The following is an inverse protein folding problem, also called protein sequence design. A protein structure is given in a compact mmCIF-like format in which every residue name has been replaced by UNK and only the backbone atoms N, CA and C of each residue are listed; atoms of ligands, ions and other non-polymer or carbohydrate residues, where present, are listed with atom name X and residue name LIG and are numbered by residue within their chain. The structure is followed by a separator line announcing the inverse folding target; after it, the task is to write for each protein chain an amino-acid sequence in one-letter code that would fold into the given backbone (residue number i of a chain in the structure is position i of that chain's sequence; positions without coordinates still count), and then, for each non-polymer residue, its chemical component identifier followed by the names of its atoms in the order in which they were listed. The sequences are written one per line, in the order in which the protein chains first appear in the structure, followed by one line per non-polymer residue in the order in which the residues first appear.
data_IF_202395043887
#
_entry.id   IF_202395043887
#
_cell.length_a   1.000
_cell.length_b   1.000
_cell.length_c   1.000
_cell.angle_alpha   90.00
_cell.angle_beta   90.00
_cell.angle_gamma   90.00
#
_symmetry.space_group_name_H-M   'P 1'
#
loop_
_entity.id
_entity.type
_entity.pdbx_description
1 polymer ?
#
# COMPACT_ATOMS: atom_id res chain seq x y z
N UNK A 1 -1.56 21.01 5.94
CA UNK A 1 -1.39 19.70 5.98
C UNK A 1 -1.57 18.54 4.42
N UNK A 2 -0.97 17.91 4.81
CA UNK A 2 -0.22 17.08 3.43
C UNK A 2 -2.18 16.00 2.81
N UNK A 3 -2.84 16.52 2.27
CA UNK A 3 -4.08 15.54 1.68
C UNK A 3 -3.36 14.03 1.24
N UNK A 4 -3.30 12.82 1.82
CA UNK A 4 -2.80 11.43 1.80
C UNK A 4 -4.17 10.83 0.94
N UNK A 5 -5.38 11.39 0.93
CA UNK A 5 -6.50 10.61 0.76
C UNK A 5 -6.94 11.39 -0.53
N UNK A 6 -7.71 11.69 -1.11
CA UNK A 6 -8.67 11.80 -2.76
C UNK A 6 -9.51 10.89 -2.97
N UNK A 7 -11.24 11.56 -3.12
CA UNK A 7 -12.03 10.39 -3.46
C UNK A 7 -11.73 10.76 -4.94
N UNK A 8 -12.09 10.12 -6.28
CA UNK A 8 -12.41 10.51 -7.46
C UNK A 8 -13.30 10.90 -8.09
N UNK A 9 -13.44 12.03 -7.53
CA UNK A 9 -15.52 12.07 -8.06
C UNK A 9 -15.61 12.25 -9.40
N UNK A 10 -14.72 11.77 -10.31
CA UNK A 10 -14.88 11.95 -11.70
C UNK A 10 -16.02 11.08 -12.52
N UNK A 11 -16.27 9.64 -11.70
CA UNK A 11 -17.01 8.59 -12.53
C UNK A 11 -18.58 8.35 -11.77
N UNK A 12 -19.09 9.38 -11.04
CA UNK A 12 -20.32 9.43 -10.39
C UNK A 12 -20.73 8.68 -9.45
N UNK A 13 -20.16 8.49 -8.41
CA UNK A 13 -19.99 7.31 -7.48
C UNK A 13 -21.22 6.90 -6.66
N UNK A 14 -22.52 7.82 -6.87
CA UNK A 14 -23.71 7.79 -6.11
C UNK A 14 -24.75 7.51 -7.18
N UNK A 15 -25.32 6.17 -6.71
CA UNK A 15 -26.26 5.36 -7.76
C UNK A 15 -27.74 5.55 -6.02
N UNK A 16 -28.51 6.11 -7.34
CA UNK A 16 -29.78 6.22 -6.24
C UNK A 16 -30.45 5.30 -6.62
N UNK A 17 -30.39 3.97 -6.32
CA UNK A 17 -31.87 2.88 -6.98
C UNK A 17 -33.12 3.63 -6.23
N UNK A 18 -34.21 3.66 -6.89
CA UNK A 18 -35.55 3.30 -6.49
C UNK A 18 -35.85 2.24 -6.74
N UNK A 19 -36.45 1.80 -5.05
CA UNK A 19 -36.93 0.42 -4.62
C UNK A 19 -38.05 1.13 -5.04
N UNK A 20 -38.99 -0.36 -6.01
CA UNK A 20 -39.99 -0.44 -7.07
C UNK A 20 -40.66 -0.35 -5.82
N UNK A 21 -41.32 -0.53 -4.57
CA UNK A 21 -41.95 -0.64 -3.85
C UNK A 21 -42.51 0.11 -2.95
N UNK A 22 -42.18 1.77 -3.04
CA UNK A 22 -42.79 2.62 -2.74
C UNK A 22 -42.54 2.60 -0.83
N UNK A 23 -42.26 2.04 0.00
CA UNK A 23 -41.93 1.90 1.06
C UNK A 23 -41.01 2.74 1.77
N UNK A 24 -40.53 3.68 1.36
CA UNK A 24 -39.98 4.89 1.99
C UNK A 24 -38.47 4.53 2.55
N UNK A 25 -37.75 3.36 2.25
CA UNK A 25 -36.14 3.23 1.63
C UNK A 25 -35.82 3.66 0.45
N UNK A 26 -34.77 4.35 0.42
CA UNK A 26 -33.83 4.26 -0.64
C UNK A 26 -32.33 3.62 -0.31
N UNK A 27 -32.09 2.85 -1.26
CA UNK A 27 -30.83 2.44 -1.32
C UNK A 27 -29.25 3.13 -2.06
N UNK A 28 -28.65 3.45 -1.54
CA UNK A 28 -27.68 4.39 -1.94
C UNK A 28 -26.81 3.18 -1.75
N UNK A 29 -25.71 2.73 -3.33
CA UNK A 29 -24.95 2.55 -4.02
C UNK A 29 -23.40 3.69 -3.89
N UNK A 30 -22.63 3.47 -3.32
CA UNK A 30 -21.53 4.49 -3.17
C UNK A 30 -20.32 3.41 -3.90
N UNK A 31 -20.25 3.56 -5.21
CA UNK A 31 -18.53 2.72 -5.63
C UNK A 31 -17.35 4.09 -6.19
N UNK A 32 -16.98 4.27 -5.05
CA UNK A 32 -15.83 5.20 -5.54
C UNK A 32 -14.42 4.66 -4.87
N UNK A 33 -13.71 4.96 -5.44
CA UNK A 33 -12.03 4.56 -5.20
C UNK A 33 -11.37 5.64 -4.35
N UNK A 34 -10.50 5.19 -3.41
CA UNK A 34 -9.76 6.02 -2.68
C UNK A 34 -8.34 5.81 -3.34
N UNK A 35 -8.12 7.02 -3.70
CA UNK A 35 -6.40 7.62 -4.12
C UNK A 35 -5.27 7.61 -2.87
N UNK A 36 -4.57 7.21 -2.79
CA UNK A 36 -3.43 7.51 -1.80
C UNK A 36 -2.06 7.82 -2.36
N UNK A 37 -1.95 8.61 -2.24
CA UNK A 37 -0.64 9.47 -2.64
C UNK A 37 0.22 9.31 -1.09
N UNK A 38 1.13 8.52 -1.51
CA UNK A 38 2.25 8.27 -1.08
C UNK A 38 3.47 9.80 -1.03
N UNK A 39 4.12 10.80 0.22
CA UNK A 39 5.00 11.66 0.34
C UNK A 39 6.01 10.92 0.54
N UNK A 40 7.37 11.37 0.56
CA UNK A 40 8.68 11.05 0.85
C UNK A 40 8.65 11.15 2.17
N UNK A 41 8.07 11.69 3.13
CA UNK A 41 7.75 12.21 4.29
C UNK A 41 6.74 11.03 5.44
N UNK A 42 6.95 10.36 6.12
CA UNK A 42 7.00 9.51 7.19
C UNK A 42 5.56 9.73 7.70
N UNK A 43 4.11 9.00 7.60
CA UNK A 43 3.18 9.16 8.54
C UNK A 43 3.22 8.11 9.08
N UNK A 44 2.83 8.36 10.58
CA UNK A 44 2.46 7.79 11.66
C UNK A 44 1.04 7.20 10.79
N UNK A 45 0.15 5.67 11.57
CA UNK A 45 -0.17 4.62 11.24
C UNK A 45 -1.81 6.20 11.42
N UNK A 46 -2.89 6.06 10.60
CA UNK A 46 -4.23 6.29 10.88
C UNK A 46 -5.38 5.13 10.80
N UNK A 47 -5.99 5.72 11.71
CA UNK A 47 -7.24 5.01 10.80
C UNK A 47 -7.78 5.71 10.27
N UNK A 48 -8.97 5.01 9.23
CA UNK A 48 -9.83 5.86 7.91
C UNK A 48 -11.04 5.36 8.14
N UNK A 49 -11.92 6.69 8.62
CA UNK A 49 -13.48 6.35 8.84
C UNK A 49 -13.81 7.36 8.06
N UNK A 50 -14.84 6.43 7.30
CA UNK A 50 -15.88 6.89 6.08
C UNK A 50 -17.05 7.49 6.72
N UNK A 51 -17.66 8.71 6.86
CA UNK A 51 -18.93 9.15 7.13
C UNK A 51 -19.67 9.60 5.49
N UNK A 52 -20.49 9.29 5.57
CA UNK A 52 -21.93 9.28 4.91
C UNK A 52 -22.88 10.40 5.33
N UNK A 53 -22.22 12.06 5.49
CA UNK A 53 -23.41 13.12 5.73
C UNK A 53 -24.65 13.30 4.60
N UNK A 54 -25.68 13.76 4.80
CA UNK A 54 -26.53 14.77 4.07
C UNK A 54 -26.12 15.83 4.55
N UNK A 55 -26.44 16.80 3.53
CA UNK A 55 -26.28 18.37 3.63
C UNK A 55 -27.99 18.58 4.07
N UNK A 56 -27.67 19.47 5.25
CA UNK A 56 -29.61 20.04 5.20
C UNK A 56 -30.35 20.59 4.11
N UNK A 57 -29.37 21.26 3.22
CA UNK A 57 -30.35 21.53 1.80
C UNK A 57 -30.84 20.62 1.02
N UNK A 58 -29.96 19.12 1.09
CA UNK A 58 -30.73 18.11 0.50
C UNK A 58 -31.60 17.34 1.53
N UNK A 59 -32.13 17.70 2.56
CA UNK A 59 -33.10 17.11 3.26
C UNK A 59 -34.55 17.89 3.43
N UNK A 60 -34.43 19.24 2.40
CA UNK A 60 -35.62 20.29 1.98
C UNK A 60 -36.33 19.62 1.00
N UNK A 61 -37.68 19.13 1.11
CA UNK A 61 -38.66 18.75 0.20
C UNK A 61 -39.03 20.05 -1.00
N UNK A 62 -39.95 19.69 -1.84
CA UNK A 62 -40.28 21.06 -2.67
C UNK A 62 -40.81 22.16 -2.29
N UNK A 63 -41.37 21.89 -1.16
CA UNK A 63 -42.55 22.97 -0.41
C UNK A 63 -41.73 23.40 0.62
N UNK A 64 -40.41 22.89 1.06
CA UNK A 64 -39.34 24.13 1.97
C UNK A 64 -39.97 23.44 3.74
N UNK A 65 -40.33 22.05 3.25
CA UNK A 65 -40.00 21.27 4.85
C UNK A 65 -38.83 20.43 4.89
N UNK A 66 -38.02 20.82 6.01
CA UNK A 66 -37.01 20.27 6.53
C UNK A 66 -37.36 18.54 6.90
N UNK A 67 -36.25 17.75 7.02
CA UNK A 67 -36.09 16.98 7.78
C UNK A 67 -35.45 17.50 9.13
N UNK A 68 -36.17 16.88 9.96
CA UNK A 68 -35.59 17.28 11.91
C UNK A 68 -35.24 16.19 12.24
N UNK A 69 -33.60 15.91 11.91
CA UNK A 69 -32.96 14.34 12.71
C UNK A 69 -32.86 14.49 13.91
N UNK A 70 -33.05 15.05 14.97
CA UNK A 70 -33.14 15.19 16.23
C UNK A 70 -34.34 14.79 17.06
N UNK A 71 -35.13 14.93 15.93
CA UNK A 71 -36.47 14.34 17.02
C UNK A 71 -37.44 15.58 18.03
N UNK A 72 -36.32 16.61 17.98
CA UNK A 72 -36.92 18.06 19.04
C UNK A 72 -37.93 18.57 17.83
N UNK A 73 -38.55 18.81 18.16
CA UNK A 73 -40.58 19.71 17.63
C UNK A 73 -40.18 21.24 17.89
N UNK A 74 -39.05 21.60 17.70
CA UNK A 74 -38.56 22.98 17.47
C UNK A 74 -38.76 23.63 16.14
N UNK A 75 -39.08 22.97 15.19
CA UNK A 75 -39.25 23.90 13.95
C UNK A 75 -38.36 24.49 13.33
N UNK A 76 -36.61 23.58 13.86
CA UNK A 76 -35.56 24.23 13.25
C UNK A 76 -35.10 23.00 12.49
N UNK A 77 -34.53 23.17 11.08
CA UNK A 77 -33.39 21.95 10.48
C UNK A 77 -32.37 21.96 10.75
N UNK A 78 -31.95 20.85 11.21
CA UNK A 78 -30.74 20.40 11.99
C UNK A 78 -29.59 21.41 11.35
N UNK A 79 -29.11 22.16 11.99
CA UNK A 79 -28.11 23.20 10.87
C UNK A 79 -26.40 22.16 10.42
N UNK A 80 -26.73 21.25 11.08
CA UNK A 80 -25.08 20.48 11.13
C UNK A 80 -24.82 19.39 10.05
N UNK A 81 -26.07 19.00 9.57
CA UNK A 81 -25.95 17.66 8.14
C UNK A 81 -26.77 16.42 9.38
N UNK A 82 -27.09 15.54 8.67
CA UNK A 82 -27.42 14.49 9.28
C UNK A 82 -26.44 13.01 8.87
N UNK A 83 -25.95 12.79 10.26
CA UNK A 83 -24.34 11.56 9.71
C UNK A 83 -25.49 9.77 9.61
N UNK A 84 -25.08 9.68 8.36
CA UNK A 84 -26.03 8.69 7.35
C UNK A 84 -25.42 7.30 8.18
N UNK A 85 -24.20 7.12 8.08
CA UNK A 85 -23.65 5.90 8.41
C UNK A 85 -22.28 6.45 8.53
N UNK A 86 -21.13 5.70 9.62
CA UNK A 86 -20.07 5.49 9.53
C UNK A 86 -19.14 4.30 9.04
N UNK A 87 -18.42 4.15 8.11
CA UNK A 87 -18.14 3.21 7.90
C UNK A 87 -16.79 3.07 8.69
N UNK A 88 -16.67 2.21 9.72
CA UNK A 88 -14.87 2.38 10.28
C UNK A 88 -13.58 1.55 9.50
N UNK A 89 -12.91 2.85 9.43
CA UNK A 89 -12.11 1.91 8.22
C UNK A 89 -10.92 1.19 9.10
N UNK A 90 -10.02 0.58 8.04
CA UNK A 90 -8.93 -0.02 8.72
C UNK A 90 -7.81 0.99 8.44
N UNK A 91 -6.91 0.31 9.43
CA UNK A 91 -5.55 1.41 10.36
C UNK A 91 -4.78 1.32 8.36
N UNK A 92 -4.17 2.20 7.78
CA UNK A 92 -3.69 2.68 7.00
C UNK A 92 -1.84 2.91 7.49
N UNK A 93 -0.72 2.22 6.91
CA UNK A 93 0.56 2.23 7.46
C UNK A 93 1.32 2.94 6.35
N UNK A 94 2.13 3.94 6.54
CA UNK A 94 3.15 4.09 5.48
C UNK A 94 4.16 3.16 6.09
N UNK A 95 4.14 2.28 4.61
CA UNK A 95 5.13 0.90 4.33
C UNK A 95 6.28 1.02 3.94
N UNK A 96 7.24 0.75 3.81
CA UNK A 96 8.63 0.44 2.60
C UNK A 96 8.67 -1.18 2.35
N UNK A 97 9.51 -1.49 1.62
CA UNK A 97 10.49 -2.85 1.18
C UNK A 97 11.83 -2.33 1.81
N UNK A 98 12.40 -3.36 2.93
CA UNK A 98 13.98 -2.96 3.10
C UNK A 98 14.51 -4.39 3.03
N UNK A 99 15.44 -4.12 2.00
CA UNK A 99 16.62 -5.43 1.29
C UNK A 99 17.46 -5.33 2.30
N UNK A 100 18.05 -6.39 2.37
CA UNK A 100 19.09 -6.47 3.58
C UNK A 100 20.34 -6.72 2.50
N UNK A 101 21.62 -6.42 3.21
CA UNK A 101 22.81 -6.76 2.62
C UNK A 101 23.03 -8.93 2.87
N UNK A 102 24.00 -8.97 2.15
CA UNK A 102 23.61 -10.73 2.10
C UNK A 102 25.69 -11.01 1.80
N UNK A 103 25.47 -12.33 1.90
CA UNK A 103 27.17 -12.63 2.05
C UNK A 103 27.25 -14.04 2.09
N UNK A 104 27.86 -14.86 1.05
CA UNK A 104 27.72 -16.32 1.08
C UNK A 104 29.22 -16.63 -0.05
N UNK A 105 29.18 -18.13 0.41
CA UNK A 105 30.44 -18.59 -0.75
C UNK A 105 29.78 -18.28 -2.15
N UNK A 106 30.91 -18.10 -3.19
CA UNK A 106 31.10 -17.77 -4.54
C UNK A 106 30.43 -18.69 -5.34
N UNK A 107 30.24 -20.05 -4.66
CA UNK A 107 30.04 -21.12 -5.74
C UNK A 107 28.28 -21.48 -5.25
N UNK A 108 27.61 -20.83 -4.18
CA UNK A 108 26.55 -20.76 -3.94
C UNK A 108 25.31 -19.97 -4.17
N UNK A 109 23.93 -20.01 -4.54
CA UNK A 109 22.88 -19.65 -4.60
C UNK A 109 22.70 -18.82 -3.37
N UNK A 110 22.33 -17.09 -3.08
CA UNK A 110 22.13 -17.04 -2.07
C UNK A 110 21.14 -15.96 -2.10
N UNK A 111 20.28 -16.14 -0.63
CA UNK A 111 18.98 -15.72 -0.98
C UNK A 111 19.21 -14.09 -0.15
N UNK A 112 18.34 -13.06 -0.55
CA UNK A 112 18.46 -11.72 -0.48
C UNK A 112 17.11 -11.23 0.51
N UNK A 113 17.55 -11.28 1.33
CA UNK A 113 16.65 -11.30 2.57
C UNK A 113 15.73 -9.78 2.34
N UNK A 114 14.39 -9.78 2.06
CA UNK A 114 13.64 -8.72 2.42
C UNK A 114 12.08 -8.96 3.60
N UNK A 115 12.68 -7.11 3.64
CA UNK A 115 11.14 -7.67 4.74
C UNK A 115 10.11 -6.28 4.49
N UNK A 116 9.07 -6.35 4.95
CA UNK A 116 7.99 -5.29 4.21
C UNK A 116 7.91 -4.85 6.01
N UNK A 117 7.96 -3.04 6.08
CA UNK A 117 8.36 -2.63 7.20
C UNK A 117 7.55 -1.14 7.05
N UNK A 118 6.67 -0.71 7.92
CA UNK A 118 6.05 0.50 8.32
C UNK A 118 6.80 1.49 9.20
N UNK A 119 5.94 2.57 9.21
CA UNK A 119 6.41 3.66 9.85
C UNK A 119 5.66 3.62 11.62
N UNK A 120 6.05 3.31 12.90
CA UNK A 120 5.10 3.63 13.91
C UNK A 120 4.99 4.41 14.10
N UNK A 121 5.00 5.92 14.14
CA UNK A 121 5.70 7.20 13.94
C UNK A 121 6.60 7.51 14.63
N UNK A 122 7.60 6.59 15.06
CA UNK A 122 9.43 6.60 15.21
C UNK A 122 10.42 6.12 14.72
N UNK A 123 10.07 5.33 14.12
CA UNK A 123 10.87 4.14 13.63
C UNK A 123 10.04 3.11 12.67
N UNK A 124 10.76 2.38 11.74
CA UNK A 124 10.26 1.45 10.68
C UNK A 124 9.88 0.53 11.54
N UNK A 125 9.24 -0.70 11.57
CA UNK A 125 8.96 -1.82 12.39
C UNK A 125 8.98 -3.09 11.35
N UNK A 126 9.10 -3.84 11.53
CA UNK A 126 8.18 -5.18 10.48
C UNK A 126 6.76 -5.18 10.39
N UNK A 127 6.12 -5.34 9.16
CA UNK A 127 5.05 -5.79 9.01
C UNK A 127 4.34 -6.67 9.01
N UNK A 128 4.13 -7.68 10.55
CA UNK A 128 3.72 -9.19 10.05
C UNK A 128 2.65 -9.21 9.92
N UNK A 129 1.43 -8.35 9.36
CA UNK A 129 -0.29 -8.30 9.13
C UNK A 129 0.31 -8.17 7.63
N UNK A 130 1.41 -8.15 6.99
CA UNK A 130 1.55 -8.39 5.66
C UNK A 130 1.49 -9.84 4.66
N UNK A 131 0.14 -10.33 4.88
CA UNK A 131 0.65 -11.92 3.81
C UNK A 131 0.16 -11.62 2.35
N UNK A 132 0.09 -10.45 2.26
CA UNK A 132 -0.86 -10.27 0.67
C UNK A 132 0.45 -9.98 -0.03
N UNK A 133 1.67 -9.17 0.08
CA UNK A 133 2.21 -8.23 -1.15
C UNK A 133 2.76 -8.97 -2.09
N UNK A 134 2.56 -9.25 -3.09
CA UNK A 134 3.23 -10.36 -4.24
C UNK A 134 4.60 -9.58 -5.08
N UNK A 135 5.49 -10.42 -4.74
CA UNK A 135 7.02 -10.04 -5.21
C UNK A 135 7.23 -10.52 -6.38
N UNK A 136 6.30 -11.27 -7.19
CA UNK A 136 6.78 -11.97 -8.04
C UNK A 136 6.52 -11.08 -9.71
N UNK A 137 5.69 -9.92 -9.49
CA UNK A 137 6.09 -8.77 -10.39
C UNK A 137 7.84 -8.10 -10.51
N UNK A 138 8.17 -8.36 -8.92
CA UNK A 138 9.92 -8.05 -8.92
C UNK A 138 10.60 -7.97 -9.85
N UNK A 139 11.28 -6.96 -10.10
CA UNK A 139 12.39 -7.19 -11.28
C UNK A 139 13.68 -6.34 -10.50
N UNK A 140 14.92 -7.12 -10.95
CA UNK A 140 16.21 -6.82 -10.66
C UNK A 140 17.85 -6.79 -11.22
N UNK A 141 18.38 -6.21 -11.34
CA UNK A 141 19.28 -5.97 -12.32
C UNK A 141 20.97 -5.81 -11.18
N UNK A 142 21.80 -6.89 -11.65
CA UNK A 142 23.33 -6.61 -10.85
C UNK A 142 24.21 -5.69 -11.01
N UNK A 143 25.07 -5.12 -10.67
CA UNK A 143 25.88 -4.47 -11.27
C UNK A 143 27.55 -4.24 -10.22
N UNK A 144 28.54 -4.35 -10.85
CA UNK A 144 29.75 -4.71 -10.68
C UNK A 144 30.90 -5.48 -10.97
N UNK A 145 31.85 -5.93 -10.23
CA UNK A 145 32.67 -6.60 -11.34
C UNK A 145 32.30 -8.13 -11.31
N UNK A 146 32.45 -8.30 -12.39
CA UNK A 146 31.92 -9.88 -13.01
C UNK A 146 30.44 -10.40 -13.06
N UNK A 147 29.38 -8.98 -12.88
CA UNK A 147 27.81 -9.20 -12.45
C UNK A 147 27.33 -10.41 -13.15
N UNK A 148 28.34 -10.19 -14.60
CA UNK A 148 27.40 -11.11 -15.66
C UNK A 148 27.76 -12.52 -15.11
N UNK A 149 28.46 -12.90 -14.17
CA UNK A 149 28.91 -14.44 -13.84
C UNK A 149 27.88 -14.67 -12.70
N UNK A 150 26.79 -14.32 -12.33
CA UNK A 150 25.69 -13.94 -11.58
C UNK A 150 24.21 -13.85 -12.36
N UNK A 151 22.99 -14.51 -11.79
CA UNK A 151 22.00 -14.21 -12.09
C UNK A 151 21.14 -14.26 -11.12
N UNK A 152 20.04 -13.33 -10.96
CA UNK A 152 18.40 -13.09 -10.78
C UNK A 152 17.72 -14.05 -10.56
N UNK A 153 17.45 -14.44 -9.59
CA UNK A 153 16.29 -15.80 -9.88
C UNK A 153 15.45 -15.21 -8.89
N UNK A 154 13.70 -14.91 -9.11
CA UNK A 154 12.76 -14.75 -8.58
C UNK A 154 11.98 -16.27 -8.03
N UNK A 155 12.08 -16.86 -6.78
CA UNK A 155 11.60 -17.88 -6.58
C UNK A 155 10.44 -17.83 -5.69
N UNK A 156 9.38 -18.18 -6.75
CA UNK A 156 7.75 -18.13 -6.13
C UNK A 156 7.31 -19.21 -5.16
N UNK A 157 8.02 -20.33 -5.12
CA UNK A 157 7.68 -21.71 -4.22
C UNK A 157 8.26 -21.84 -3.10
N UNK A 158 7.35 -22.25 -1.96
CA UNK A 158 6.29 -22.53 -1.74
C UNK A 158 5.32 -21.17 -1.78
N UNK A 159 5.47 -19.83 -2.00
CA UNK A 159 4.99 -18.98 -1.95
C UNK A 159 5.87 -17.78 -2.91
N UNK A 160 4.15 -16.73 -3.41
CA UNK A 160 4.39 -15.88 -3.98
C UNK A 160 4.36 -14.12 -3.46
N UNK A 161 3.87 -14.26 -2.52
CA UNK A 161 3.73 -13.76 -1.43
C UNK A 161 4.78 -13.60 -0.46
N UNK A 162 4.74 -11.99 0.88
CA UNK A 162 5.43 -12.00 2.02
C UNK A 162 4.68 -13.15 3.18
N UNK A 163 5.44 -13.78 3.69
CA UNK A 163 4.93 -14.30 4.82
C UNK A 163 4.96 -13.68 6.21
N UNK A 164 4.06 -13.27 7.05
CA UNK A 164 4.15 -12.29 8.16
C UNK A 164 5.04 -11.12 7.86
N UNK A 165 5.44 -10.67 6.41
CA UNK A 165 6.03 -9.47 5.91
C UNK A 165 7.69 -9.79 5.97
N UNK A 166 7.88 -11.11 5.87
CA UNK A 166 9.23 -11.37 5.52
C UNK A 166 9.47 -12.06 4.48
N UNK A 167 10.42 -12.38 3.52
CA UNK A 167 10.09 -13.33 2.46
C UNK A 167 11.36 -14.73 2.99
N UNK A 168 11.29 -16.18 3.02
CA UNK A 168 11.47 -17.33 3.39
C UNK A 168 13.32 -17.14 2.94
N UNK A 169 13.80 -18.48 3.40
CA UNK A 169 14.79 -18.87 2.93
C UNK A 169 14.88 -19.78 1.50
N UNK A 170 13.76 -20.23 1.11
CA UNK A 170 12.85 -21.11 0.39
C UNK A 170 12.70 -20.57 -1.35
N UNK A 171 11.87 -18.95 -0.58
CA UNK A 171 11.32 -18.21 -1.78
C UNK A 171 11.48 -16.83 -1.24
N UNK A 172 11.30 -15.68 -2.39
CA UNK A 172 11.74 -14.65 -2.68
C UNK A 172 12.92 -14.55 -3.62
N UNK A 173 13.81 -13.26 -3.63
CA UNK A 173 15.13 -13.03 -4.37
C UNK A 173 16.43 -13.81 -4.28
N UNK A 174 16.41 -14.48 -4.52
CA UNK A 174 18.21 -14.89 -5.15
C UNK A 174 18.96 -14.56 -6.03
N UNK A 175 20.37 -14.64 -5.90
CA UNK A 175 21.12 -14.53 -6.55
C UNK A 175 22.26 -15.33 -6.36
N UNK A 176 22.76 -16.23 -7.84
CA UNK A 176 23.78 -17.00 -7.51
C UNK A 176 24.55 -16.81 -8.57
N UNK A 177 25.66 -17.68 -8.67
CA UNK A 177 26.80 -18.20 -10.14
C UNK A 177 25.88 -18.87 -11.11
N UNK A 178 26.12 -18.25 -12.07
CA UNK A 178 25.83 -18.72 -14.11
C UNK A 178 26.21 -20.03 -13.81
N UNK A 179 27.78 -20.18 -13.75
CA UNK A 179 27.98 -21.56 -13.53
C UNK A 179 28.64 -21.96 -12.31
N UNK A 180 28.59 -22.83 -11.69
CA UNK A 180 28.49 -23.30 -9.86
C UNK A 180 30.41 -23.80 -10.08
N UNK A 181 30.75 -24.51 -10.92
CA UNK A 181 32.13 -24.73 -11.02
C UNK A 181 33.40 -23.25 -11.22
N UNK A 182 32.47 -22.40 -11.31
CA UNK A 182 33.48 -21.17 -11.86
C UNK A 182 33.66 -20.09 -10.46
N UNK A 183 34.48 -20.17 -9.53
CA UNK A 183 34.71 -19.85 -8.14
C UNK A 183 35.01 -17.61 -8.65
N UNK A 184 34.41 -17.19 -8.34
CA UNK A 184 34.38 -15.76 -9.20
C UNK A 184 33.86 -14.98 -7.37
N UNK A 185 34.63 -14.57 -6.52
CA UNK A 185 35.03 -13.34 -5.68
C UNK A 185 34.26 -11.72 -6.05
N UNK A 186 33.37 -11.44 -5.65
CA UNK A 186 32.39 -10.70 -6.19
C UNK A 186 32.03 -9.84 -5.19
N UNK A 187 32.03 -8.41 -5.19
CA UNK A 187 31.02 -7.33 -4.50
C UNK A 187 30.16 -7.01 -5.76
N UNK A 188 28.90 -7.30 -5.39
CA UNK A 188 27.50 -7.01 -6.48
C UNK A 188 26.81 -5.82 -6.26
N UNK A 189 26.13 -5.14 -6.44
CA UNK A 189 25.38 -4.20 -6.13
C UNK A 189 23.87 -4.82 -6.69
N UNK A 190 23.01 -5.50 -6.02
CA UNK A 190 21.77 -5.36 -6.57
C UNK A 190 20.72 -4.05 -6.55
N UNK A 191 19.57 -4.23 -7.67
CA UNK A 191 19.28 -3.21 -7.76
C UNK A 191 17.96 -3.75 -7.81
N UNK A 192 16.34 -3.72 -6.57
CA UNK A 192 15.41 -4.20 -7.03
C UNK A 192 14.26 -2.56 -7.38
N UNK A 193 13.87 -3.22 -8.55
CA UNK A 193 12.99 -2.03 -8.88
C UNK A 193 11.10 -2.59 -8.50
N UNK A 194 10.62 -1.73 -7.60
CA UNK A 194 9.45 -1.91 -6.97
C UNK A 194 8.11 -1.74 -7.68
N UNK A 195 7.44 -2.00 -8.28
CA UNK A 195 6.37 -2.33 -9.32
C UNK A 195 5.63 -1.34 -9.13
N UNK A 196 4.74 -0.64 -10.06
CA UNK A 196 3.82 0.36 -10.37
C UNK A 196 2.16 -0.18 -8.74
N UNK A 197 1.97 -0.63 -9.04
CA UNK A 197 1.14 -1.61 -8.30
C UNK A 197 1.23 -1.55 -7.20
N UNK A 198 2.49 -1.58 -6.56
CA UNK A 198 3.41 -1.96 -5.03
C UNK A 198 3.86 -0.35 -4.90
N UNK A 199 3.22 0.98 -5.31
CA UNK A 199 3.39 2.18 -5.19
C UNK A 199 3.93 2.17 -3.60
N UNK A 200 2.98 2.11 -2.79
CA UNK A 200 3.01 2.07 -1.43
C UNK A 200 4.00 1.56 -0.75
N UNK A 201 4.81 0.94 -1.16
CA UNK A 201 6.24 0.49 -0.64
C UNK A 201 7.26 0.77 -1.34
N UNK A 202 7.14 1.81 -1.91
CA UNK A 202 8.51 2.69 -2.55
C UNK A 202 8.72 3.90 -1.29
N UNK A 203 9.74 4.48 -1.34
CA UNK A 203 10.40 5.31 -0.09
C UNK A 203 11.65 6.17 -0.72
N UNK A 204 11.51 7.13 -0.01
CA UNK A 204 12.92 7.88 -0.13
C UNK A 204 13.90 7.27 0.22
N UNK A 205 15.08 6.80 -0.55
CA UNK A 205 16.05 5.68 -0.22
C UNK A 205 17.11 6.94 -0.07
N UNK A 206 17.30 7.79 -1.07
CA UNK A 206 18.52 9.06 -0.91
C UNK A 206 18.23 10.16 -0.30
N UNK A 207 17.11 10.11 0.38
CA UNK A 207 16.74 11.59 0.85
C UNK A 207 16.83 12.63 0.05
N UNK A 208 16.28 12.81 -1.38
CA UNK A 208 16.00 13.74 -2.03
C UNK A 208 14.37 14.21 -2.27
N UNK A 209 13.82 14.27 -0.96
CA UNK A 209 12.18 14.42 -1.34
C UNK A 209 11.53 13.71 -2.30
N UNK A 210 11.87 13.18 -2.67
CA UNK A 210 11.35 12.07 -3.99
C UNK A 210 11.13 10.47 -3.51
N UNK A 211 9.97 10.58 -3.98
CA UNK A 211 9.83 8.43 -3.65
C UNK A 211 10.57 7.65 -4.71
N UNK A 212 11.25 7.01 -4.64
CA UNK A 212 12.31 5.84 -5.04
C UNK A 212 11.28 4.60 -5.56
N UNK A 213 11.58 4.52 -6.90
CA UNK A 213 10.57 2.77 -7.23
C UNK A 213 11.99 2.22 -7.23
N UNK A 214 13.24 2.57 -6.93
CA UNK A 214 14.26 1.13 -6.77
C UNK A 214 15.13 1.16 -5.39
N UNK A 215 15.42 -0.31 -5.02
CA UNK A 215 16.28 -0.01 -4.08
C UNK A 215 17.36 -0.81 -3.75
N UNK A 216 18.70 -0.93 -3.40
CA UNK A 216 19.53 -1.00 -3.06
C UNK A 216 20.24 -2.05 -2.28
N UNK A 217 21.16 -3.12 -2.78
CA UNK A 217 21.81 -4.35 -1.15
C UNK A 217 23.10 -3.95 -2.38
N UNK A 218 23.83 -4.49 -0.63
CA UNK A 218 25.05 -4.92 -1.50
C UNK A 218 25.27 -6.51 -1.02
N UNK A 219 25.70 -7.35 -2.17
CA UNK A 219 25.78 -8.98 -1.83
C UNK A 219 27.38 -8.81 -1.63
N UNK A 220 27.99 -9.99 -1.18
CA UNK A 220 29.41 -10.22 -1.33
C UNK A 220 29.84 -11.78 -1.11
N UNK A 221 30.18 -12.40 -2.52
CA UNK A 221 30.63 -13.71 -2.74
C UNK A 221 31.89 -13.84 -2.59
#
# INVERSE_FOLDING_TARGET
GVTIFTFDTASNPITLEDATDWDGTFEFTINDEFNYTKNATEVAPINVDIKLTLDKTDLVDGEGIGYDANGLTDGEIDQDGFEVATITGTEVRYGRINLKNAFGPENKTLAVPSSIEYWDGSRFVLNTDDDDTDFSAFSGVLTGDNASDFQVTIDTSPSSTYVDGVTGSDFGVFVGPVDEENYVVAELTFTLTIPANLFHLRFDWDEDDSVDDTQTSTLLF
#
